data_IF_754556401281
#
_entry.id   IF_754556401281
#
_cell.length_a   1.000
_cell.length_b   1.000
_cell.length_c   1.000
_cell.angle_alpha   90.00
_cell.angle_beta   90.00
_cell.angle_gamma   90.00
#
_symmetry.space_group_name_H-M   'P 1'
#
loop_
_entity.id
_entity.type
_entity.pdbx_description
1 polymer ?
#
# COMPACT_ATOMS: atom_id res chain seq x y z
N UNK A 1 2.07 -19.53 -30.31
CA UNK A 1 1.19 -19.46 -29.02
C UNK A 1 0.22 -20.15 -28.47
N UNK A 2 -0.08 -21.38 -28.34
CA UNK A 2 -1.52 -21.17 -28.50
C UNK A 2 -2.19 -21.43 -27.18
N UNK A 3 -3.41 -20.09 -27.34
CA UNK A 3 -4.31 -20.05 -26.10
C UNK A 3 -4.98 -20.76 -25.47
N UNK A 4 -5.34 -21.51 -24.13
CA UNK A 4 -6.27 -21.99 -23.63
C UNK A 4 -7.40 -21.83 -24.36
N UNK A 5 -8.73 -22.80 -25.01
CA UNK A 5 -9.66 -22.72 -25.08
C UNK A 5 -10.81 -22.04 -24.36
N UNK A 6 -10.55 -21.75 -23.10
CA UNK A 6 -10.95 -21.25 -21.79
C UNK A 6 -10.76 -19.82 -22.09
N UNK A 7 -9.97 -19.11 -22.49
CA UNK A 7 -9.79 -17.83 -22.88
C UNK A 7 -10.28 -17.14 -23.97
N UNK A 8 -9.67 -18.35 -24.81
CA UNK A 8 -11.35 -17.47 -26.24
C UNK A 8 -12.23 -17.26 -26.44
N UNK A 9 -13.11 -18.53 -25.53
CA UNK A 9 -14.34 -18.58 -25.25
C UNK A 9 -14.75 -17.58 -24.64
N UNK A 10 -14.01 -17.40 -23.22
CA UNK A 10 -14.02 -15.72 -22.63
C UNK A 10 -14.35 -14.88 -23.26
N UNK A 11 -12.69 -14.61 -24.11
CA UNK A 11 -12.65 -13.04 -24.85
C UNK A 11 -14.14 -13.27 -26.43
N UNK A 12 -14.67 -14.55 -26.57
CA UNK A 12 -15.56 -14.52 -27.66
C UNK A 12 -17.20 -14.20 -27.21
N UNK A 13 -17.24 -14.47 -25.76
CA UNK A 13 -18.40 -14.01 -25.24
C UNK A 13 -18.64 -12.67 -24.58
N UNK A 14 -17.47 -12.41 -24.19
CA UNK A 14 -17.56 -10.92 -23.69
C UNK A 14 -16.24 -9.86 -24.43
N UNK A 15 -15.83 -9.63 -25.26
CA UNK A 15 -14.51 -9.13 -26.08
C UNK A 15 -14.64 -7.71 -25.57
N UNK A 16 -15.71 -7.15 -25.46
CA UNK A 16 -15.43 -5.41 -24.68
C UNK A 16 -15.21 -5.35 -23.32
N UNK A 17 -15.49 -6.22 -22.48
CA UNK A 17 -15.02 -6.16 -20.99
C UNK A 17 -13.61 -7.11 -21.15
N UNK A 18 -13.66 -8.07 -21.94
CA UNK A 18 -12.88 -9.13 -21.53
C UNK A 18 -10.95 -8.35 -21.42
N UNK A 19 -10.54 -8.57 -19.63
CA UNK A 19 -9.62 -8.01 -18.95
C UNK A 19 -9.73 -6.40 -18.39
N UNK A 20 -10.79 -5.47 -18.53
CA UNK A 20 -11.49 -4.31 -18.08
C UNK A 20 -11.50 -4.53 -16.70
N UNK A 21 -12.20 -5.32 -16.34
CA UNK A 21 -12.38 -5.75 -14.88
C UNK A 21 -10.75 -5.59 -13.55
N UNK A 22 -10.54 -4.51 -13.27
CA UNK A 22 -9.75 -4.37 -12.11
C UNK A 22 -10.16 -5.52 -10.95
N UNK A 23 -8.99 -5.94 -10.71
CA UNK A 23 -9.61 -6.68 -9.12
C UNK A 23 -9.34 -5.67 -7.86
N UNK A 24 -10.14 -6.15 -7.05
CA UNK A 24 -9.42 -5.39 -5.42
C UNK A 24 -7.98 -5.10 -5.35
N UNK A 25 -7.39 -3.67 -4.96
CA UNK A 25 -6.61 -3.92 -4.23
C UNK A 25 -6.83 -4.08 -2.62
N UNK A 26 -5.25 -5.24 -2.27
CA UNK A 26 -5.03 -5.57 -1.20
C UNK A 26 -4.78 -4.55 -0.27
N UNK A 27 -5.77 -4.68 1.17
CA UNK A 27 -5.54 -3.60 1.82
C UNK A 27 -4.50 -3.33 2.69
N UNK A 28 -4.04 -2.11 2.79
CA UNK A 28 -2.69 -1.67 3.50
C UNK A 28 -2.54 -2.28 5.25
N UNK A 29 -1.19 -2.58 5.25
CA UNK A 29 -1.34 -3.28 6.98
C UNK A 29 -1.58 -1.87 8.06
N UNK A 30 -1.24 -0.83 7.25
CA UNK A 30 -1.47 0.61 8.27
C UNK A 30 -2.16 1.39 7.75
N UNK A 31 -3.38 1.86 8.63
CA UNK A 31 -4.74 2.52 8.56
C UNK A 31 -3.74 3.74 8.40
N UNK A 32 -5.13 4.34 7.80
CA UNK A 32 -4.63 6.02 7.61
C UNK A 32 -4.67 6.94 8.62
N UNK A 33 -5.62 6.34 10.10
CA UNK A 33 -4.89 7.12 11.07
C UNK A 33 -3.96 6.83 11.72
N UNK A 34 -3.00 5.31 11.84
CA UNK A 34 -1.85 5.02 12.01
C UNK A 34 -0.80 5.95 11.20
N UNK A 35 -0.97 5.98 9.60
CA UNK A 35 0.05 7.11 9.10
C UNK A 35 -0.17 8.55 9.69
N UNK A 36 -1.05 8.85 10.05
CA UNK A 36 -1.03 10.34 10.28
C UNK A 36 -0.20 10.11 11.74
N UNK A 37 -0.37 9.33 12.52
CA UNK A 37 0.17 9.46 13.55
C UNK A 37 1.32 8.84 13.49
N UNK A 38 1.85 8.02 12.73
CA UNK A 38 3.58 7.94 12.89
C UNK A 38 4.12 9.23 11.78
N UNK A 39 3.51 10.16 10.79
CA UNK A 39 4.02 10.95 10.55
C UNK A 39 3.75 12.16 11.37
N UNK A 40 2.97 12.41 12.24
CA UNK A 40 3.10 13.36 13.25
C UNK A 40 4.30 13.07 14.67
N UNK A 41 4.67 11.81 14.87
CA UNK A 41 5.74 11.47 15.53
C UNK A 41 6.99 11.59 14.87
N UNK A 42 7.18 11.78 13.89
CA UNK A 42 8.33 12.11 12.94
C UNK A 42 8.60 13.20 12.92
N UNK A 43 7.72 13.92 12.80
CA UNK A 43 7.71 15.52 12.24
C UNK A 43 8.37 16.21 13.60
N UNK A 44 8.69 15.67 14.55
CA UNK A 44 8.88 16.63 15.87
C UNK A 44 9.69 15.90 16.26
N UNK A 45 11.15 15.56 15.77
CA UNK A 45 11.72 14.90 16.69
C UNK A 45 12.87 13.90 15.39
N UNK A 46 14.07 13.75 15.73
CA UNK A 46 15.19 13.28 15.03
C UNK A 46 15.14 11.97 15.61
N UNK A 47 14.18 10.64 15.53
CA UNK A 47 14.03 9.33 16.37
C UNK A 47 13.96 8.40 14.84
N UNK A 48 14.53 7.08 15.31
CA UNK A 48 14.84 6.27 14.68
C UNK A 48 13.49 5.16 14.06
N UNK A 49 13.53 4.46 13.10
CA UNK A 49 11.60 4.13 12.97
C UNK A 49 11.31 3.25 13.64
N UNK A 50 12.31 3.01 14.57
CA UNK A 50 11.84 1.60 15.51
C UNK A 50 11.03 2.93 16.61
N UNK A 51 11.31 3.69 17.12
CA UNK A 51 11.27 4.68 18.34
C UNK A 51 9.90 5.27 17.50
N UNK A 52 10.12 6.19 16.49
CA UNK A 52 8.52 6.37 15.76
C UNK A 52 7.62 5.35 15.91
N UNK A 53 7.44 4.00 15.36
CA UNK A 53 6.67 2.83 15.46
C UNK A 53 6.04 2.82 17.24
N UNK A 54 6.69 2.94 18.11
CA UNK A 54 6.22 2.98 19.68
C UNK A 54 5.89 3.96 19.72
N UNK A 55 6.33 5.12 19.41
CA UNK A 55 5.46 6.77 19.96
C UNK A 55 4.42 6.78 19.48
N UNK A 56 3.82 6.51 18.25
CA UNK A 56 2.58 6.18 17.18
C UNK A 56 2.02 5.26 17.82
N UNK A 57 2.40 4.05 19.00
CA UNK A 57 1.83 3.12 19.62
C UNK A 57 1.26 1.99 18.19
N UNK A 58 2.33 2.06 17.10
CA UNK A 58 1.88 0.95 15.78
C UNK A 58 2.73 -0.05 15.84
N UNK A 59 2.04 -1.32 15.95
CA UNK A 59 2.68 -2.63 15.66
C UNK A 59 3.15 -3.27 14.30
N UNK A 60 3.71 -2.34 13.75
CA UNK A 60 4.19 -2.70 12.39
C UNK A 60 5.88 -2.82 12.88
N UNK A 61 6.51 -3.46 11.44
CA UNK A 61 7.72 -3.23 10.90
C UNK A 61 8.53 -2.33 11.05
N UNK A 62 9.43 -1.71 11.22
CA UNK A 62 10.15 -0.40 10.92
C UNK A 62 10.41 -0.15 9.67
N UNK A 63 10.79 -1.15 8.61
CA UNK A 63 10.76 -1.44 7.28
C UNK A 63 9.36 -0.41 6.33
N UNK A 64 8.29 -0.82 7.46
CA UNK A 64 6.96 0.41 6.59
C UNK A 64 6.93 1.63 7.13
N UNK A 65 6.82 1.84 8.34
CA UNK A 65 7.69 3.35 8.97
C UNK A 65 8.42 4.19 7.99
N UNK A 66 9.72 3.64 8.05
CA UNK A 66 10.39 4.13 6.65
C UNK A 66 9.75 4.45 5.39
N UNK A 67 9.29 3.34 4.66
CA UNK A 67 8.43 3.22 3.66
C UNK A 67 7.39 4.96 3.88
N UNK A 68 6.44 4.94 4.66
CA UNK A 68 5.77 5.96 4.89
C UNK A 68 6.67 7.36 4.97
N UNK A 69 7.40 7.69 5.72
CA UNK A 69 8.17 8.78 5.63
C UNK A 69 8.61 9.23 4.34
N UNK A 70 9.64 7.87 3.64
CA UNK A 70 9.99 8.31 1.94
C UNK A 70 8.68 7.99 1.38
N UNK A 71 7.52 8.33 1.13
CA UNK A 71 6.49 8.02 0.40
C UNK A 71 6.04 9.35 0.35
N UNK A 72 6.33 9.99 1.85
CA UNK A 72 5.80 11.66 2.11
C UNK A 72 6.57 12.86 1.58
N UNK A 73 5.93 13.14 0.69
CA UNK A 73 6.84 14.48 -0.48
C UNK A 73 6.82 15.65 0.51
N UNK A 74 6.69 15.74 2.22
CA UNK A 74 6.69 16.91 2.75
C UNK A 74 7.68 16.91 3.75
N UNK A 75 8.83 16.87 3.81
CA UNK A 75 9.60 16.72 4.38
C UNK A 75 10.91 17.49 4.40
N UNK A 76 10.76 19.03 4.08
CA UNK A 76 11.36 20.01 3.76
C UNK A 76 11.73 20.89 4.66
#
# INVERSE_FOLDING_TARGET
>A
MRSSSKVIYNLLKDGNNYGTRKSSKRTPAISDKEKRAVLRAASNLCLTSGEIAQKAGVETNPRNVRRILQTWDNII
#
